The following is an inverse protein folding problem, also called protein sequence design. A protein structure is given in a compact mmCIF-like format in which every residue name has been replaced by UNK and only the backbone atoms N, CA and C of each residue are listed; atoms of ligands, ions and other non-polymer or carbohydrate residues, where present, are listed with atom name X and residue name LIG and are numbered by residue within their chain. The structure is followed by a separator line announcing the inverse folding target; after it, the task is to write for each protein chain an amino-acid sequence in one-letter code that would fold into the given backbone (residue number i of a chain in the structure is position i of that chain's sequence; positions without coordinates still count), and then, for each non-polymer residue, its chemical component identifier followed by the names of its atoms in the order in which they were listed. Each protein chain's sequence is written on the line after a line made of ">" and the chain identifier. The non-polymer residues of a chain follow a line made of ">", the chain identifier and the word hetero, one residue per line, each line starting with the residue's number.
data_IF_631065845380
#
_entry.id   IF_631065845380
#
_cell.length_a   1.000
_cell.length_b   1.000
_cell.length_c   1.000
_cell.angle_alpha   90.00
_cell.angle_beta   90.00
_cell.angle_gamma   90.00
#
_symmetry.space_group_name_H-M   'P 1'
#
loop_
_entity.id
_entity.type
_entity.pdbx_description
1 polymer ?
#
# COMPACT_ATOMS: atom_id res chain seq x y z
N UNK A 1 -78.54 -2.46 1.59
CA UNK A 1 -78.10 -1.37 1.28
C UNK A 1 -76.60 -1.35 2.06
N UNK A 2 -75.62 -2.01 1.71
CA UNK A 2 -74.87 -1.82 0.10
C UNK A 2 -73.77 -0.93 0.14
N UNK A 3 -72.58 -1.08 0.44
CA UNK A 3 -70.82 -0.30 -0.07
C UNK A 3 -70.30 -0.73 0.74
N UNK A 4 -69.37 -2.20 0.46
CA UNK A 4 -67.96 -2.20 0.87
C UNK A 4 -67.11 -1.93 -0.12
N UNK A 5 -66.25 -0.65 -0.11
CA UNK A 5 -65.34 -0.05 -0.99
C UNK A 5 -64.11 -1.42 -0.90
N UNK A 6 -63.86 -1.77 -1.80
CA UNK A 6 -62.63 -3.00 -1.32
C UNK A 6 -60.99 -2.00 -1.78
N UNK A 7 -60.33 -1.61 -1.08
CA UNK A 7 -58.98 -1.05 -1.25
C UNK A 7 -58.31 -2.63 -1.89
N UNK A 8 -58.03 -2.56 -2.90
CA UNK A 8 -56.87 -3.46 -3.90
C UNK A 8 -55.07 -3.02 -3.33
N UNK A 9 -54.67 -3.86 -2.36
CA UNK A 9 -53.99 -3.47 -1.91
C UNK A 9 -52.49 -4.00 -2.79
N UNK A 10 -52.05 -3.38 -3.34
CA UNK A 10 -50.74 -3.67 -4.56
C UNK A 10 -49.88 -4.17 -3.43
N UNK A 11 -49.38 -5.42 -3.47
CA UNK A 11 -48.43 -5.84 -2.76
C UNK A 11 -47.05 -5.87 -3.92
N UNK A 12 -46.49 -4.87 -3.03
CA UNK A 12 -44.90 -4.42 -3.98
C UNK A 12 -44.21 -5.19 -3.10
N UNK A 13 -44.15 -6.67 -3.90
CA UNK A 13 -42.79 -7.41 -3.72
C UNK A 13 -41.61 -6.96 -3.91
N UNK A 14 -41.28 -6.43 -2.71
CA UNK A 14 -39.64 -5.28 -3.26
C UNK A 14 -38.78 -7.46 -2.66
N UNK A 15 -38.44 -7.75 -3.72
CA UNK A 15 -37.57 -9.14 -4.12
C UNK A 15 -35.93 -8.76 -2.84
N UNK A 16 -35.99 -9.54 -2.05
CA UNK A 16 -34.47 -9.74 -1.09
C UNK A 16 -33.44 -10.10 -2.30
N UNK A 17 -33.10 -9.58 -3.61
CA UNK A 17 -32.05 -10.10 -4.83
C UNK A 17 -31.00 -8.90 -4.82
N UNK A 18 -31.10 -7.65 -4.07
CA UNK A 18 -29.75 -6.74 -4.59
C UNK A 18 -29.14 -6.75 -3.54
N UNK A 19 -28.99 -7.38 -2.84
CA UNK A 19 -28.11 -7.45 -1.11
C UNK A 19 -27.10 -8.44 -1.11
N UNK A 20 -26.26 -9.37 -1.74
CA UNK A 20 -24.97 -10.41 -1.33
C UNK A 20 -24.24 -10.50 -2.41
N UNK A 21 -23.95 -9.45 -2.95
CA UNK A 21 -22.54 -9.43 -3.83
C UNK A 21 -21.46 -9.09 -2.40
N UNK A 22 -20.73 -9.12 -2.10
CA UNK A 22 -20.19 -8.89 -1.12
C UNK A 22 -19.24 -7.71 -1.62
N UNK A 23 -18.98 -6.39 -0.82
CA UNK A 23 -18.80 -5.09 -1.06
C UNK A 23 -17.33 -5.46 -1.49
N UNK A 24 -16.87 -5.55 -2.95
CA UNK A 24 -15.46 -6.06 -3.52
C UNK A 24 -14.35 -5.33 -2.30
N UNK A 25 -13.53 -6.08 -2.08
CA UNK A 25 -12.07 -5.60 -1.20
C UNK A 25 -11.71 -4.35 -1.19
N UNK A 26 -11.61 -4.09 -0.36
CA UNK A 26 -11.28 -2.00 -0.68
C UNK A 26 -10.10 -2.03 -1.64
N UNK A 27 -9.35 -2.79 -2.03
CA UNK A 27 -8.22 -3.11 -2.49
C UNK A 27 -8.76 -3.41 -4.32
N UNK A 28 -9.92 -4.06 -4.59
CA UNK A 28 -10.10 -4.36 -5.86
C UNK A 28 -10.55 -3.98 -6.92
N UNK A 29 -10.40 -2.36 -6.47
CA UNK A 29 -10.38 -1.27 -7.96
C UNK A 29 -9.38 -0.36 -7.75
N UNK A 30 -7.93 -0.57 -7.10
CA UNK A 30 -6.79 0.13 -6.99
C UNK A 30 -5.70 -0.94 -7.93
N UNK A 31 -5.19 0.07 -8.92
CA UNK A 31 -4.15 -0.63 -9.05
C UNK A 31 -3.12 -0.04 -8.20
N UNK A 32 -2.37 -0.91 -7.29
CA UNK A 32 -1.99 -0.56 -6.63
C UNK A 32 -1.13 1.15 -6.32
N UNK A 33 -1.27 2.18 -6.15
CA UNK A 33 -0.44 2.71 -6.75
C UNK A 33 0.03 4.21 -5.41
N UNK A 34 1.49 4.19 -5.36
CA UNK A 34 1.84 5.36 -3.87
C UNK A 34 2.50 5.99 -4.61
N UNK A 35 1.74 7.66 -4.51
CA UNK A 35 1.75 9.03 -4.63
C UNK A 35 2.05 8.94 -5.97
N UNK A 36 0.73 8.19 -6.53
CA UNK A 36 0.29 8.20 -7.98
C UNK A 36 1.38 7.68 -9.21
N UNK A 37 2.11 6.84 -8.52
CA UNK A 37 2.68 5.71 -9.64
C UNK A 37 2.67 4.36 -8.89
N UNK A 38 2.31 3.32 -10.52
CA UNK A 38 1.95 2.24 -9.84
C UNK A 38 3.05 1.55 -9.25
N UNK A 39 2.70 0.94 -8.27
CA UNK A 39 3.12 -0.34 -7.71
C UNK A 39 4.19 -1.74 -8.29
N UNK A 40 5.21 -2.11 -8.65
CA UNK A 40 5.80 -2.81 -9.71
C UNK A 40 5.90 -4.21 -8.65
N UNK A 41 5.99 -4.31 -7.46
CA UNK A 41 6.65 -5.10 -6.99
C UNK A 41 6.07 -4.93 -5.39
N UNK A 42 5.51 -6.46 -4.46
CA UNK A 42 4.96 -6.20 -3.20
C UNK A 42 6.30 -7.36 -2.25
N UNK A 43 6.17 -7.31 -1.51
CA UNK A 43 6.76 -8.30 0.00
C UNK A 43 6.61 -7.83 1.26
N UNK A 44 6.10 -9.05 2.18
CA UNK A 44 5.51 -9.06 3.07
C UNK A 44 7.07 -9.40 4.43
N UNK A 45 7.47 -8.99 5.22
CA UNK A 45 8.41 -9.00 6.44
C UNK A 45 8.13 -9.27 7.92
N UNK A 46 8.60 -9.73 8.83
CA UNK A 46 8.54 -9.52 10.07
C UNK A 46 7.82 -8.39 10.47
N UNK A 47 7.17 -8.55 11.76
CA UNK A 47 7.41 -7.18 12.37
C UNK A 47 6.05 -6.66 11.49
N UNK A 48 5.15 -7.56 10.97
CA UNK A 48 3.94 -6.26 10.15
C UNK A 48 4.33 -5.19 9.46
N UNK A 49 5.67 -5.62 8.25
CA UNK A 49 6.04 -4.30 7.22
C UNK A 49 5.67 -5.16 6.42
N UNK A 50 5.32 -4.14 5.32
CA UNK A 50 5.23 -4.54 3.73
C UNK A 50 6.54 -3.62 3.23
N UNK A 51 7.32 -3.85 2.35
CA UNK A 51 7.98 -3.48 1.16
C UNK A 51 7.10 -2.76 -0.09
N UNK A 52 7.06 -1.95 -0.96
CA UNK A 52 6.71 -2.04 -2.26
C UNK A 52 7.45 -1.08 -2.65
N UNK A 53 7.86 -1.54 -3.85
CA UNK A 53 8.54 -0.55 -5.67
C UNK A 53 7.66 0.02 -6.29
N UNK A 54 7.60 1.38 -6.83
CA UNK A 54 7.56 2.23 -7.70
C UNK A 54 8.50 2.59 -8.25
N UNK A 55 7.92 2.91 -9.96
CA UNK A 55 9.33 3.42 -10.85
C UNK A 55 8.39 5.57 -10.81
N UNK A 56 9.34 5.66 -11.41
CA UNK A 56 8.67 7.33 -12.04
C UNK A 56 9.35 7.28 -13.28
N UNK A 57 8.74 8.20 -13.97
CA UNK A 57 8.85 8.73 -15.35
C UNK A 57 10.52 8.76 -16.18
N UNK A 58 11.33 8.78 -15.36
CA UNK A 58 12.93 8.96 -14.84
C UNK A 58 13.56 7.87 -14.72
N UNK A 59 13.08 7.04 -15.18
CA UNK A 59 13.16 5.23 -14.62
C UNK A 59 14.12 5.33 -13.22
N UNK A 60 13.48 5.89 -12.13
CA UNK A 60 13.92 6.02 -10.61
C UNK A 60 12.94 5.14 -10.07
N UNK A 61 13.73 3.83 -9.18
CA UNK A 61 12.96 3.35 -8.05
C UNK A 61 12.60 3.88 -6.86
N UNK A 62 11.59 4.00 -6.46
CA UNK A 62 11.05 4.08 -5.14
C UNK A 62 10.68 3.52 -4.33
N UNK A 63 11.57 2.86 -3.62
CA UNK A 63 11.29 1.74 -2.16
C UNK A 63 10.78 2.63 -0.91
N UNK A 64 9.41 1.94 -0.41
CA UNK A 64 8.83 2.13 0.75
C UNK A 64 9.09 0.92 1.58
N UNK A 65 8.91 1.11 2.92
CA UNK A 65 8.85 0.02 3.75
C UNK A 65 7.58 0.95 4.68
N UNK A 66 6.50 0.18 4.50
CA UNK A 66 5.50 0.91 5.57
C UNK A 66 5.07 -0.32 6.67
N UNK A 67 5.07 0.27 7.96
CA UNK A 67 4.96 -0.57 9.36
C UNK A 67 2.86 -0.06 9.35
N UNK A 68 2.21 -1.56 9.07
CA UNK A 68 0.73 -1.57 8.70
C UNK A 68 0.29 -1.55 10.26
N UNK A 69 0.68 -1.60 11.27
CA UNK A 69 0.29 -1.26 12.49
C UNK A 69 0.25 0.07 13.06
N UNK A 70 0.94 1.17 12.24
CA UNK A 70 0.93 2.56 12.97
C UNK A 70 0.70 3.30 11.70
N UNK A 71 1.00 2.57 10.26
CA UNK A 71 0.93 3.71 8.97
C UNK A 71 1.94 4.29 8.81
N UNK A 72 3.29 3.93 9.69
CA UNK A 72 4.28 4.57 9.38
C UNK A 72 5.60 4.33 8.12
N UNK A 73 5.40 5.36 6.97
CA UNK A 73 6.62 4.66 5.68
C UNK A 73 7.79 5.40 5.85
N UNK A 74 8.71 4.21 5.61
CA UNK A 74 9.97 5.08 4.86
C UNK A 74 10.24 4.42 3.70
N UNK A 75 10.68 5.66 2.98
CA UNK A 75 10.48 6.18 1.83
C UNK A 75 12.09 6.23 1.15
N UNK A 76 12.39 5.87 -0.03
CA UNK A 76 14.16 6.09 -0.24
C UNK A 76 13.35 6.43 -1.59
N UNK A 77 15.33 6.64 -2.43
CA UNK A 77 14.41 6.88 -4.10
C UNK A 77 16.23 6.45 -4.72
N UNK A 78 16.63 5.67 -5.50
CA UNK A 78 17.52 6.03 -6.47
C UNK A 78 17.82 6.77 -7.52
N UNK A 79 18.97 6.49 -7.70
CA UNK A 79 19.48 7.08 -9.27
C UNK A 79 18.86 7.07 -10.48
N UNK A 80 18.37 7.43 -11.23
CA UNK A 80 17.93 6.88 -12.62
C UNK A 80 18.80 5.75 -13.16
N UNK A 81 18.01 4.96 -13.66
CA UNK A 81 19.19 3.96 -13.49
C UNK A 81 20.29 4.18 -15.14
N UNK A 82 19.58 5.09 -16.00
CA UNK A 82 20.37 5.54 -17.15
C UNK A 82 21.90 5.81 -16.31
N UNK A 83 22.33 6.71 -15.01
CA UNK A 83 23.26 6.99 -14.53
C UNK A 83 23.98 6.33 -14.30
N UNK A 84 23.32 4.70 -13.40
CA UNK A 84 24.30 3.91 -12.51
C UNK A 84 24.85 3.28 -13.25
N UNK A 85 25.44 3.19 -14.43
CA UNK A 85 26.69 2.61 -14.94
C UNK A 85 28.33 2.58 -14.77
N UNK A 86 28.64 3.65 -13.84
CA UNK A 86 29.69 4.23 -13.66
C UNK A 86 30.14 4.35 -12.19
N UNK A 87 29.71 3.31 -11.23
CA UNK A 87 30.17 2.90 -10.02
C UNK A 87 29.95 1.99 -8.95
N UNK A 88 30.81 1.44 -8.71
CA UNK A 88 30.51 0.17 -7.82
C UNK A 88 30.38 0.14 -5.98
N UNK A 89 30.08 1.69 -5.79
CA UNK A 89 29.92 2.50 -4.33
C UNK A 89 29.32 3.09 -4.09
N UNK A 90 27.80 3.33 -4.90
CA UNK A 90 26.71 4.07 -4.74
C UNK A 90 25.59 3.39 -4.25
N UNK A 91 24.90 4.37 -3.21
CA UNK A 91 23.36 3.92 -3.06
C UNK A 91 22.07 3.54 -4.39
N UNK A 92 22.91 3.25 -5.54
CA UNK A 92 21.92 3.48 -6.76
C UNK A 92 21.31 2.57 -6.83
N UNK A 93 21.49 1.30 -6.38
CA UNK A 93 20.35 -0.26 -5.39
C UNK A 93 19.25 -0.22 -4.42
N UNK A 94 19.14 1.39 -4.61
CA UNK A 94 18.01 1.01 -3.14
C UNK A 94 17.51 0.12 -2.73
N UNK A 95 16.93 -0.76 -3.28
CA UNK A 95 16.37 -2.48 -3.34
C UNK A 95 17.48 -3.08 -2.90
N UNK A 96 18.64 -3.48 -2.98
CA UNK A 96 19.39 -4.42 -2.90
C UNK A 96 20.09 -3.61 -1.19
N UNK A 97 19.97 -2.69 -0.95
CA UNK A 97 20.52 -1.86 -0.22
C UNK A 97 18.96 -2.42 1.38
N UNK A 98 17.86 -1.91 0.98
CA UNK A 98 16.86 -2.21 1.41
C UNK A 98 16.85 -3.70 1.88
N UNK A 99 17.24 -4.73 1.23
CA UNK A 99 16.53 -6.02 1.58
C UNK A 99 17.49 -6.53 2.45
N UNK A 100 18.95 -6.27 2.05
CA UNK A 100 20.10 -6.41 3.05
C UNK A 100 19.85 -6.15 4.19
N UNK A 101 19.18 -4.65 4.35
CA UNK A 101 19.12 -4.25 5.61
C UNK A 101 17.73 -5.26 6.49
N UNK A 102 16.64 -5.49 5.74
CA UNK A 102 15.97 -6.36 6.14
C UNK A 102 16.21 -7.70 6.36
N UNK A 103 17.20 -8.12 6.14
CA UNK A 103 17.88 -9.44 6.20
C UNK A 103 18.60 -9.81 7.04
N UNK A 104 19.17 -8.73 7.51
CA UNK A 104 20.36 -8.59 8.60
C UNK A 104 19.65 -8.48 10.27
N UNK A 105 18.55 -8.70 9.98
CA UNK A 105 18.25 -8.63 11.62
C UNK A 105 16.68 -9.79 12.06
N UNK A 106 16.69 -10.86 12.48
CA UNK A 106 15.60 -10.91 12.75
C UNK A 106 14.56 -10.15 13.77
N UNK A 107 13.94 -9.22 13.02
CA UNK A 107 13.13 -8.49 13.93
C UNK A 107 13.81 -6.88 13.43
N UNK A 108 13.24 -5.78 13.54
CA UNK A 108 14.19 -4.27 13.11
C UNK A 108 12.16 -3.55 13.33
N UNK A 109 12.89 -2.16 13.63
CA UNK A 109 12.34 -1.07 14.12
C UNK A 109 12.05 -0.57 12.70
N UNK A 110 11.17 0.64 11.90
CA UNK A 110 11.57 1.59 11.49
C UNK A 110 12.70 2.46 11.41
N UNK A 111 13.50 2.46 12.63
CA UNK A 111 14.11 3.63 12.70
C UNK A 111 15.68 2.39 12.95
N UNK A 112 16.35 0.98 13.01
CA UNK A 112 17.06 0.28 12.55
C UNK A 112 17.06 0.28 11.25
N UNK A 113 16.12 -0.03 10.48
CA UNK A 113 16.44 -0.23 8.76
C UNK A 113 16.80 1.15 8.36
N UNK A 114 15.92 2.37 8.88
CA UNK A 114 16.24 4.21 8.65
C UNK A 114 18.47 4.53 8.62
N UNK A 115 18.64 3.40 9.92
CA UNK A 115 19.89 3.86 10.16
C UNK A 115 21.03 2.71 9.23
N UNK A 116 20.70 1.69 9.17
CA UNK A 116 21.16 0.70 8.40
C UNK A 116 21.29 1.23 7.13
N UNK A 117 19.85 1.95 6.22
CA UNK A 117 20.39 2.98 4.92
C UNK A 117 21.06 4.11 4.77
N UNK A 118 21.24 4.45 6.10
CA UNK A 118 21.57 5.51 6.08
C UNK A 118 23.20 5.72 6.21
N UNK A 119 23.46 4.59 6.91
CA UNK A 119 24.80 4.18 6.74
C UNK A 119 25.80 3.43 5.29
N UNK A 120 24.42 3.01 4.56
CA UNK A 120 24.64 3.04 3.15
C UNK A 120 24.81 4.26 2.10
N UNK A 121 24.58 5.34 2.94
CA UNK A 121 24.79 6.58 2.09
C UNK A 121 23.09 6.66 1.03
N UNK A 122 22.08 5.96 1.63
CA UNK A 122 21.00 5.85 0.96
C UNK A 122 20.39 7.39 1.97
N UNK A 123 19.65 8.41 1.04
CA UNK A 123 18.74 9.07 1.57
C UNK A 123 17.52 8.58 1.97
N UNK A 124 16.93 8.81 2.75
CA UNK A 124 15.50 8.21 3.23
C UNK A 124 14.53 9.45 4.22
N UNK A 125 13.30 9.26 3.52
CA UNK A 125 12.21 10.40 4.62
C UNK A 125 11.26 9.64 4.92
N UNK A 126 11.17 9.29 6.28
CA UNK A 126 10.29 9.00 7.27
C UNK A 126 8.71 9.64 7.09
N UNK A 127 7.52 9.28 6.40
CA UNK A 127 6.50 10.09 6.67
C UNK A 127 5.43 8.96 7.94
N UNK A 128 4.41 10.03 8.35
CA UNK A 128 3.07 8.74 8.20
C UNK A 128 1.92 8.90 7.40
N UNK A 129 1.72 7.81 6.72
CA UNK A 129 1.09 8.01 5.60
C UNK A 129 -0.57 8.30 6.02
N UNK A 130 -1.03 9.15 5.13
CA UNK A 130 -2.72 9.58 5.82
C UNK A 130 -3.66 8.23 5.36
N UNK A 131 -3.37 7.34 4.52
CA UNK A 131 -3.89 6.43 3.92
C UNK A 131 -2.64 5.38 3.48
N UNK A 132 -3.22 3.85 4.13
CA UNK A 132 -2.54 2.47 4.09
C UNK A 132 -2.37 2.36 2.58
N UNK A 133 -1.39 1.28 2.73
CA UNK A 133 -1.47 0.55 1.34
C UNK A 133 -2.11 -0.54 1.22
N UNK A 134 -2.67 -1.06 -0.50
CA UNK A 134 -3.43 -2.38 -0.19
C UNK A 134 -2.39 -3.58 0.08
N UNK A 135 -1.56 -3.27 -0.10
CA UNK A 135 -0.35 -4.50 0.73
C UNK A 135 -0.40 -4.57 2.20
N UNK A 136 -0.48 -3.56 3.03
CA UNK A 136 -1.16 -3.88 4.62
C UNK A 136 -2.57 -4.42 4.54
N UNK A 137 -3.51 -4.03 4.05
CA UNK A 137 -4.93 -4.84 4.08
C UNK A 137 -4.94 -5.54 3.63
N UNK A 138 -4.26 -6.26 2.52
CA UNK A 138 -4.65 -7.50 2.31
C UNK A 138 -3.51 -8.66 3.04
N UNK A 139 -2.41 -8.17 3.13
CA UNK A 139 -1.31 -9.07 3.93
C UNK A 139 -1.71 -9.16 5.84
N UNK A 140 -2.07 -7.94 6.01
CA UNK A 140 -2.45 -8.07 7.54
C UNK A 140 -3.41 -7.14 7.91
N UNK A 141 -5.22 -7.74 7.62
CA UNK A 141 -5.97 -6.76 7.70
C UNK A 141 -6.17 -6.81 9.43
N UNK A 142 -5.66 -7.33 10.22
CA UNK A 142 -6.01 -7.47 11.63
C UNK A 142 -5.49 -6.55 12.19
N UNK A 143 -3.91 -5.92 11.41
CA UNK A 143 -3.27 -4.28 11.75
C UNK A 143 -3.95 -3.36 11.00
N UNK A 144 -4.47 -3.33 10.24
CA UNK A 144 -5.01 -1.90 9.53
C UNK A 144 -5.89 -1.24 10.36
N UNK A 145 -5.56 -0.13 10.79
CA UNK A 145 -6.37 1.16 11.73
C UNK A 145 -7.56 1.46 10.82
N UNK A 146 -7.87 2.20 11.43
CA UNK A 146 -9.56 2.69 11.32
C UNK A 146 -8.98 3.95 9.64
N UNK A 147 -7.55 3.54 8.84
CA UNK A 147 -7.66 4.46 8.09
C UNK A 147 -7.82 3.95 6.75
N UNK A 148 -8.41 4.82 5.44
CA UNK A 148 -8.86 4.97 4.29
C UNK A 148 -7.52 4.25 3.67
N UNK A 149 -7.86 2.93 2.69
CA UNK A 149 -6.84 2.70 1.48
C UNK A 149 -6.72 3.75 0.65
N UNK A 150 -4.96 3.89 -0.02
CA UNK A 150 -5.12 4.87 -0.94
C UNK A 150 -6.22 4.50 -2.06
N UNK A 151 -6.90 5.51 -2.58
CA UNK A 151 -8.16 5.72 -3.93
C UNK A 151 -7.14 5.76 -5.06
N UNK A 152 -7.83 5.22 -5.59
CA UNK A 152 -7.31 5.42 -7.17
C UNK A 152 -7.99 6.70 -7.28
N UNK A 153 -6.83 7.81 -8.44
CA UNK A 153 -7.64 8.57 -8.26
C UNK A 153 -8.78 8.44 -9.83
N UNK A 154 -9.62 8.74 -9.05
CA UNK A 154 -10.66 8.47 -10.79
C UNK A 154 -10.24 9.14 -11.95
N UNK A 155 -10.37 8.26 -12.73
CA UNK A 155 -9.55 8.82 -14.59
C UNK A 155 -10.94 9.57 -14.78
#
# INVERSE_FOLDING_TARGET
>A
MMRALTLATLGLAAGPAAALTPLPPACAYSGDTAEGRGIVFVATHANRFVSYITTDDTDREWFYLEHCPTGQTLRARSAPRTASLGNTRHPENVRQVMFNALDAREGYTMGDIQGLLRAEGVATKRTTARAESCACHENFPDAVGAKTPYKKDTK
#
